data_IF_087686580366
#
_entry.id   IF_087686580366
#
_cell.length_a   1.000
_cell.length_b   1.000
_cell.length_c   1.000
_cell.angle_alpha   90.00
_cell.angle_beta   90.00
_cell.angle_gamma   90.00
#
_symmetry.space_group_name_H-M   'P 1'
#
loop_
_entity.id
_entity.type
_entity.pdbx_description
1 polymer ?
#
# COMPACT_ATOMS: atom_id res chain seq x y z
N UNK A 1 1.84 39.70 -15.60
CA UNK A 1 3.34 40.80 -15.51
C UNK A 1 4.74 40.39 -16.48
N UNK A 2 5.02 39.41 -16.23
CA UNK A 2 6.52 39.17 -16.81
C UNK A 2 6.09 39.03 -18.11
N UNK A 3 5.27 38.40 -19.16
CA UNK A 3 4.97 38.72 -20.09
C UNK A 3 4.91 40.11 -21.07
N UNK A 4 4.33 40.93 -20.68
CA UNK A 4 4.36 42.15 -20.94
C UNK A 4 5.82 42.91 -20.64
N UNK A 5 6.31 42.64 -19.68
CA UNK A 5 7.82 43.55 -19.52
C UNK A 5 8.85 42.61 -20.59
N UNK A 6 8.64 41.66 -21.16
CA UNK A 6 9.35 40.87 -21.73
C UNK A 6 9.28 41.62 -23.60
N UNK A 7 7.58 41.46 -23.47
CA UNK A 7 6.84 42.17 -24.64
C UNK A 7 7.57 43.71 -24.97
N UNK A 8 7.37 44.26 -24.28
CA UNK A 8 7.74 45.82 -24.62
C UNK A 8 9.55 46.07 -24.18
N UNK A 9 10.41 44.72 -23.75
CA UNK A 9 11.67 45.02 -24.01
C UNK A 9 12.39 44.47 -24.92
N UNK A 10 11.65 43.51 -25.67
CA UNK A 10 11.44 43.31 -27.12
C UNK A 10 10.87 44.17 -28.38
N UNK A 11 10.56 45.33 -28.13
CA UNK A 11 9.83 46.47 -28.61
C UNK A 11 10.76 47.36 -29.03
N UNK A 12 11.65 47.82 -27.61
CA UNK A 12 12.34 48.33 -27.61
C UNK A 12 13.66 48.16 -28.15
N UNK A 13 14.30 47.38 -28.39
CA UNK A 13 15.27 46.56 -29.18
C UNK A 13 14.76 46.68 -30.58
N UNK A 14 13.67 46.43 -31.38
CA UNK A 14 13.57 46.41 -32.19
C UNK A 14 13.48 47.92 -32.55
N UNK A 15 13.04 49.12 -31.97
CA UNK A 15 13.12 50.34 -32.07
C UNK A 15 14.63 51.08 -32.18
N UNK A 16 15.40 50.57 -31.11
CA UNK A 16 16.61 50.48 -31.14
C UNK A 16 17.60 50.02 -32.86
N UNK A 17 17.05 49.18 -33.21
CA UNK A 17 17.50 48.79 -34.43
C UNK A 17 17.14 49.68 -35.74
N UNK A 18 15.52 50.00 -36.17
CA UNK A 18 15.42 51.03 -36.44
C UNK A 18 15.85 52.35 -36.47
N UNK A 19 16.35 52.70 -35.44
CA UNK A 19 16.93 53.98 -35.25
C UNK A 19 18.28 53.84 -35.32
N UNK A 20 19.16 52.76 -35.79
CA UNK A 20 20.55 52.65 -35.67
C UNK A 20 20.64 52.92 -37.51
N UNK A 21 19.84 52.13 -37.75
CA UNK A 21 19.81 51.97 -39.56
C UNK A 21 19.24 53.05 -39.70
N UNK A 22 18.16 54.26 -39.24
CA UNK A 22 18.00 56.02 -39.61
C UNK A 22 19.45 56.64 -39.79
N UNK A 23 20.19 56.04 -38.58
CA UNK A 23 21.29 57.31 -38.02
C UNK A 23 22.23 56.88 -38.86
N UNK A 24 22.56 55.71 -39.51
CA UNK A 24 23.57 55.41 -40.51
C UNK A 24 22.89 55.81 -41.82
N UNK A 25 21.63 55.83 -42.17
CA UNK A 25 21.42 56.71 -43.31
C UNK A 25 21.17 58.11 -43.53
N UNK A 26 21.01 58.78 -42.26
CA UNK A 26 21.45 60.14 -41.67
C UNK A 26 22.59 60.38 -42.06
N UNK A 27 23.69 60.05 -41.52
CA UNK A 27 25.18 60.20 -41.89
C UNK A 27 25.85 60.47 -43.66
N UNK A 28 25.07 58.76 -44.26
CA UNK A 28 25.33 58.99 -45.77
C UNK A 28 25.08 60.08 -46.48
N UNK A 29 23.89 60.41 -45.92
CA UNK A 29 23.37 61.31 -46.75
C UNK A 29 23.68 62.57 -46.25
N UNK A 30 24.10 63.14 -45.47
CA UNK A 30 24.56 64.21 -44.98
C UNK A 30 26.37 64.31 -45.51
N UNK A 31 27.04 63.43 -45.78
CA UNK A 31 28.18 63.25 -46.86
C UNK A 31 28.14 63.53 -47.76
N UNK A 32 26.70 63.37 -48.48
CA UNK A 32 26.27 63.54 -49.95
C UNK A 32 25.48 64.74 -49.96
N UNK A 33 25.72 65.74 -49.14
CA UNK A 33 25.18 67.03 -49.38
C UNK A 33 23.45 67.03 -49.38
N UNK A 34 23.23 66.09 -49.27
CA UNK A 34 21.40 66.29 -49.59
C UNK A 34 20.77 66.53 -47.78
N UNK A 35 19.67 67.09 -48.49
CA UNK A 35 18.79 67.63 -47.07
C UNK A 35 18.27 66.61 -46.26
N UNK A 36 18.67 66.36 -45.10
CA UNK A 36 18.09 65.56 -44.51
C UNK A 36 17.15 66.37 -43.28
N UNK A 37 15.85 64.81 -43.28
CA UNK A 37 14.65 65.27 -42.44
C UNK A 37 15.37 65.47 -41.14
N UNK A 38 16.12 64.70 -40.51
CA UNK A 38 16.45 65.15 -39.21
C UNK A 38 18.05 65.40 -38.93
N UNK A 39 18.33 66.40 -38.25
CA UNK A 39 19.87 66.04 -37.63
C UNK A 39 20.67 64.76 -37.04
N UNK A 40 21.77 64.30 -37.35
CA UNK A 40 22.11 62.80 -37.29
C UNK A 40 22.50 63.16 -35.09
N UNK A 41 22.79 64.40 -34.81
CA UNK A 41 22.86 64.89 -33.77
C UNK A 41 21.36 64.41 -32.85
N UNK A 42 20.07 64.75 -33.31
CA UNK A 42 18.81 64.60 -32.79
C UNK A 42 18.80 63.21 -32.58
N UNK A 43 18.97 62.26 -33.35
CA UNK A 43 18.73 61.09 -33.44
C UNK A 43 19.19 60.01 -32.78
N UNK A 44 20.72 60.61 -32.70
CA UNK A 44 21.96 60.26 -31.23
C UNK A 44 21.37 60.22 -30.31
N UNK A 45 20.69 61.62 -29.80
CA UNK A 45 20.07 61.57 -28.38
C UNK A 45 18.65 60.84 -28.26
N UNK A 46 17.99 60.25 -29.15
CA UNK A 46 16.76 59.28 -28.79
C UNK A 46 17.15 58.38 -28.68
N UNK A 47 18.76 57.43 -29.29
CA UNK A 47 18.90 56.52 -29.05
C UNK A 47 19.84 56.58 -27.45
N UNK A 48 19.75 57.01 -26.72
CA UNK A 48 20.82 57.33 -25.81
C UNK A 48 18.96 57.20 -24.56
N UNK A 49 18.35 58.20 -25.06
CA UNK A 49 17.21 58.23 -24.19
C UNK A 49 16.48 56.74 -23.92
N UNK A 50 16.64 56.03 -25.59
CA UNK A 50 16.08 54.86 -25.46
C UNK A 50 17.31 53.62 -24.94
N UNK A 51 18.50 53.87 -24.69
CA UNK A 51 19.11 52.80 -24.02
C UNK A 51 18.83 53.16 -22.60
N UNK A 52 18.64 54.34 -21.88
CA UNK A 52 18.43 54.09 -20.93
C UNK A 52 17.33 53.94 -20.00
N UNK A 53 16.09 53.46 -21.25
CA UNK A 53 14.84 52.62 -20.89
C UNK A 53 15.46 51.31 -21.05
N UNK A 54 16.15 50.90 -21.64
CA UNK A 54 16.60 49.48 -21.89
C UNK A 54 16.74 49.21 -20.70
N UNK A 55 18.14 49.36 -19.89
CA UNK A 55 18.66 49.71 -18.56
C UNK A 55 17.48 49.67 -17.40
N UNK A 56 17.05 50.60 -17.66
CA UNK A 56 15.47 50.28 -16.88
C UNK A 56 14.98 49.02 -16.53
N UNK A 57 14.36 48.82 -17.69
CA UNK A 57 13.94 47.76 -17.92
C UNK A 57 14.69 46.20 -17.64
N UNK A 58 15.97 45.95 -18.26
CA UNK A 58 16.69 44.94 -17.47
C UNK A 58 17.36 44.88 -16.00
N UNK A 59 17.51 46.09 -15.19
CA UNK A 59 17.02 46.31 -13.58
C UNK A 59 15.83 45.60 -13.23
N UNK A 60 14.65 46.08 -13.87
CA UNK A 60 13.35 45.44 -13.03
C UNK A 60 13.23 44.25 -13.59
N UNK A 61 13.76 43.52 -14.60
CA UNK A 61 13.94 41.94 -14.63
C UNK A 61 15.39 41.33 -14.04
N UNK A 62 16.02 41.92 -13.72
CA UNK A 62 17.24 41.35 -12.83
C UNK A 62 16.35 41.11 -11.03
N UNK A 63 15.76 42.16 -10.41
CA UNK A 63 15.05 42.09 -9.34
C UNK A 63 13.74 40.73 -9.55
N UNK A 64 12.70 41.18 -10.50
CA UNK A 64 11.52 39.94 -10.93
C UNK A 64 12.62 38.57 -10.57
N UNK A 65 13.76 38.17 -11.02
CA UNK A 65 14.16 37.17 -11.41
C UNK A 65 15.06 36.91 -10.29
N UNK A 66 15.77 37.72 -9.18
CA UNK A 66 15.74 37.45 -7.68
C UNK A 66 14.38 37.27 -6.73
N UNK A 67 13.56 38.16 -7.31
CA UNK A 67 12.45 37.59 -6.23
C UNK A 67 11.67 36.14 -6.55
N UNK A 68 11.73 35.69 -7.95
CA UNK A 68 11.57 34.88 -8.46
C UNK A 68 12.26 33.50 -8.04
N UNK A 69 13.57 33.65 -7.64
CA UNK A 69 14.29 32.60 -7.09
C UNK A 69 13.69 32.59 -5.59
N UNK A 70 13.38 33.47 -5.06
CA UNK A 70 13.17 33.14 -3.83
C UNK A 70 11.65 32.63 -3.60
N UNK A 71 10.50 32.75 -4.61
CA UNK A 71 9.58 31.80 -4.84
C UNK A 71 9.67 30.53 -5.36
N UNK A 72 10.78 30.26 -6.11
CA UNK A 72 11.05 28.44 -5.62
C UNK A 72 11.44 28.10 -4.65
N UNK A 73 12.42 28.57 -4.26
CA UNK A 73 12.76 27.95 -2.83
C UNK A 73 11.80 27.60 -1.95
N UNK A 74 11.10 28.78 -1.58
CA UNK A 74 9.86 29.07 -0.69
C UNK A 74 8.77 27.56 -0.99
N UNK A 75 8.34 27.33 -2.26
CA UNK A 75 7.94 26.34 -2.77
C UNK A 75 8.55 24.85 -2.29
N UNK A 76 10.02 25.03 -2.61
CA UNK A 76 10.64 23.21 -2.86
C UNK A 76 10.41 23.62 -0.86
N UNK A 77 10.63 24.03 -0.22
CA UNK A 77 10.48 24.20 1.61
C UNK A 77 8.95 23.39 1.60
N UNK A 78 8.17 24.12 1.14
CA UNK A 78 6.64 23.96 1.34
C UNK A 78 6.53 22.23 0.81
N UNK A 79 7.23 22.01 0.00
CA UNK A 79 7.09 20.40 -0.65
C UNK A 79 7.38 19.37 0.48
N UNK A 80 9.06 20.11 0.66
CA UNK A 80 9.49 19.43 1.86
C UNK A 80 8.61 19.19 2.90
N UNK A 81 8.01 20.07 3.78
CA UNK A 81 7.09 19.76 4.98
C UNK A 81 6.08 19.18 4.53
N UNK A 82 5.37 19.57 3.12
CA UNK A 82 4.03 18.43 3.26
C UNK A 82 4.49 17.18 2.94
N UNK A 83 5.36 16.87 2.40
CA UNK A 83 5.89 15.31 2.71
C UNK A 83 6.37 15.04 3.95
N UNK A 84 6.69 15.36 4.69
CA UNK A 84 7.36 15.20 6.42
C UNK A 84 5.97 15.32 6.99
N UNK A 85 5.00 15.96 6.71
CA UNK A 85 3.42 15.72 7.33
C UNK A 85 3.01 14.80 6.87
N UNK A 86 2.47 14.15 5.50
CA UNK A 86 2.39 13.07 5.05
C UNK A 86 2.45 11.66 5.34
N UNK A 87 4.23 11.84 5.89
CA UNK A 87 4.82 10.91 6.30
C UNK A 87 4.19 10.50 8.01
N UNK A 88 4.24 11.71 8.62
CA UNK A 88 3.65 11.46 9.85
C UNK A 88 2.68 10.93 10.09
N UNK A 89 1.37 11.50 8.87
CA UNK A 89 -0.06 10.91 8.77
C UNK A 89 -0.28 9.39 8.96
N UNK A 90 0.80 9.08 7.57
CA UNK A 90 0.81 7.58 7.34
C UNK A 90 1.26 6.76 8.77
N UNK A 91 2.24 7.28 9.42
CA UNK A 91 2.92 6.74 10.76
C UNK A 91 2.23 6.35 11.81
N UNK A 92 1.24 7.74 11.83
CA UNK A 92 0.32 7.87 12.78
C UNK A 92 -1.21 6.43 12.53
N UNK A 93 -1.73 6.70 11.28
CA UNK A 93 -2.55 6.00 11.15
C UNK A 93 -2.24 4.30 10.70
N UNK A 94 -0.75 3.96 10.57
CA UNK A 94 -0.35 2.77 10.90
C UNK A 94 -0.78 2.04 12.37
N UNK A 95 -0.06 3.03 13.54
CA UNK A 95 0.33 3.21 14.90
C UNK A 95 -1.02 2.88 15.59
N UNK A 96 -2.15 3.75 14.87
CA UNK A 96 -3.74 3.21 15.25
C UNK A 96 -3.97 1.90 14.59
N UNK A 97 -4.09 1.58 13.51
CA UNK A 97 -4.02 0.24 13.19
C UNK A 97 -3.75 -0.87 13.76
N UNK A 98 -2.33 -0.84 14.21
CA UNK A 98 -1.74 -1.87 15.12
C UNK A 98 -2.27 -1.78 16.60
N UNK A 99 -2.88 -0.38 16.79
CA UNK A 99 -3.48 -0.17 17.99
C UNK A 99 -4.70 -1.46 18.43
N UNK A 100 -5.31 -0.93 17.62
CA UNK A 100 -6.96 -1.74 17.03
C UNK A 100 -6.24 -2.84 16.99
N UNK A 101 -5.55 -3.37 16.18
CA UNK A 101 -5.66 -5.34 16.19
C UNK A 101 -5.22 -5.48 17.71
N UNK A 102 -3.93 -4.83 18.35
CA UNK A 102 -4.22 -5.57 19.56
C UNK A 102 -5.16 -5.06 21.11
N UNK A 103 -5.82 -4.41 20.52
CA UNK A 103 -7.16 -4.52 20.96
C UNK A 103 -8.23 -4.87 21.10
N UNK A 104 -8.22 -5.98 19.48
CA UNK A 104 -9.41 -7.03 19.39
C UNK A 104 -8.99 -8.17 19.72
N UNK A 105 -7.41 -8.64 19.41
CA UNK A 105 -6.97 -9.48 20.30
C UNK A 105 -6.99 -9.33 21.79
N UNK A 106 -6.62 -8.80 22.78
CA UNK A 106 -6.80 -8.35 23.86
C UNK A 106 -8.22 -8.54 24.35
N UNK A 107 -9.62 -8.45 23.44
CA UNK A 107 -11.33 -8.62 23.80
C UNK A 107 -11.22 -10.29 23.54
N UNK A 108 -10.50 -10.51 22.72
CA UNK A 108 -10.60 -12.15 22.19
C UNK A 108 -10.43 -13.02 23.53
N UNK A 109 -8.98 -12.36 23.88
CA UNK A 109 -8.52 -13.58 24.88
C UNK A 109 -9.37 -13.04 26.43
N UNK A 110 -9.58 -11.70 26.81
CA UNK A 110 -10.72 -11.94 27.71
C UNK A 110 -11.94 -12.80 27.15
N UNK A 111 -12.43 -12.63 25.98
CA UNK A 111 -13.32 -13.82 26.06
C UNK A 111 -13.58 -15.03 26.22
N UNK A 112 -12.11 -15.19 25.40
CA UNK A 112 -11.89 -16.72 25.94
C UNK A 112 -11.30 -17.16 27.59
N UNK A 113 -10.92 -16.34 28.40
CA UNK A 113 -10.99 -16.07 29.73
C UNK A 113 -12.35 -16.74 30.34
N UNK A 114 -13.00 -15.76 29.86
CA UNK A 114 -14.37 -15.78 30.65
C UNK A 114 -14.93 -16.97 30.04
N UNK A 115 -15.63 -17.43 29.02
CA UNK A 115 -15.81 -19.22 28.51
C UNK A 115 -14.99 -19.85 29.43
N UNK A 116 -13.25 -20.19 29.39
CA UNK A 116 -12.61 -21.15 30.00
C UNK A 116 -13.58 -21.08 31.62
N UNK A 117 -13.41 -20.17 32.35
CA UNK A 117 -13.75 -19.69 33.36
C UNK A 117 -15.25 -20.79 33.90
N UNK A 118 -16.40 -19.94 32.89
CA UNK A 118 -17.81 -20.76 32.78
C UNK A 118 -17.55 -22.30 32.70
N UNK A 119 -16.67 -22.88 31.58
CA UNK A 119 -16.27 -24.05 31.28
C UNK A 119 -15.62 -25.10 32.29
N UNK A 120 -15.12 -24.55 33.38
CA UNK A 120 -14.38 -24.89 34.32
C UNK A 120 -14.06 -26.38 34.37
N UNK A 121 -13.33 -27.20 33.43
CA UNK A 121 -12.82 -28.32 33.21
C UNK A 121 -11.75 -28.49 34.42
N UNK A 122 -11.91 -29.27 35.31
CA UNK A 122 -10.56 -29.88 35.86
C UNK A 122 -9.50 -30.52 35.27
N UNK A 123 -8.33 -29.93 35.86
CA UNK A 123 -6.72 -30.73 35.14
C UNK A 123 -6.96 -31.61 35.55
N UNK A 124 -7.66 -32.89 36.52
CA UNK A 124 -7.64 -33.86 36.34
C UNK A 124 -8.73 -34.76 35.39
N UNK A 125 -9.37 -33.83 35.31
CA UNK A 125 -10.26 -34.92 33.86
C UNK A 125 -9.59 -34.59 32.45
N UNK A 126 -8.74 -32.98 32.21
CA UNK A 126 -8.16 -33.22 31.71
C UNK A 126 -7.21 -34.46 31.29
N UNK A 127 -6.38 -35.00 32.28
CA UNK A 127 -5.07 -35.79 32.22
C UNK A 127 -5.86 -37.34 31.79
N UNK A 128 -6.84 -37.28 32.40
CA UNK A 128 -7.49 -38.72 32.24
C UNK A 128 -8.14 -38.65 31.04
N UNK A 129 -8.65 -38.14 30.04
CA UNK A 129 -8.89 -37.68 29.05
C UNK A 129 -8.03 -38.02 28.19
N UNK A 130 -6.50 -37.30 28.07
CA UNK A 130 -5.54 -36.96 27.52
C UNK A 130 -4.91 -38.46 27.51
N UNK A 131 -4.50 -39.10 28.71
CA UNK A 131 -4.16 -40.49 28.88
C UNK A 131 -4.93 -41.65 27.38
N UNK A 132 -6.37 -41.12 27.89
CA UNK A 132 -7.66 -42.08 27.03
C UNK A 132 -7.23 -42.02 25.69
N UNK A 133 -6.97 -40.34 25.21
CA UNK A 133 -6.69 -40.49 23.67
C UNK A 133 -5.26 -40.86 23.49
N UNK A 134 -4.34 -40.49 24.37
CA UNK A 134 -2.89 -40.97 23.94
C UNK A 134 -2.42 -42.31 23.21
N UNK A 135 -3.06 -43.94 23.28
CA UNK A 135 -3.08 -44.62 22.77
C UNK A 135 -3.70 -44.77 21.11
N UNK A 136 -4.39 -43.68 20.94
CA UNK A 136 -5.13 -43.38 19.90
C UNK A 136 -4.26 -42.81 18.68
N UNK A 137 -3.50 -41.34 19.48
CA UNK A 137 -3.23 -40.21 18.89
C UNK A 137 -2.16 -40.14 17.86
N UNK A 138 -0.75 -41.04 18.67
CA UNK A 138 0.42 -41.19 18.14
C UNK A 138 1.15 -42.70 18.17
N UNK A 139 1.75 -43.10 17.43
CA UNK A 139 2.36 -44.14 17.85
C UNK A 139 3.78 -43.68 18.45
N UNK A 140 4.08 -43.95 19.70
CA UNK A 140 5.45 -43.36 20.13
C UNK A 140 6.73 -43.70 19.17
N UNK A 141 7.77 -43.14 19.32
CA UNK A 141 8.78 -43.09 19.13
C UNK A 141 9.46 -44.32 19.14
N UNK A 142 9.72 -45.28 18.44
CA UNK A 142 10.11 -46.55 18.64
C UNK A 142 9.02 -47.62 18.78
N UNK A 143 7.58 -47.31 18.07
CA UNK A 143 6.72 -48.13 18.34
C UNK A 143 6.91 -49.71 17.11
N UNK A 144 6.88 -50.93 17.69
CA UNK A 144 7.41 -51.96 16.75
C UNK A 144 5.52 -52.70 17.13
N UNK A 145 5.67 -53.54 16.06
CA UNK A 145 4.57 -53.75 15.41
C UNK A 145 3.94 -54.68 16.32
N UNK A 146 2.98 -54.63 17.30
CA UNK A 146 2.49 -55.83 18.57
C UNK A 146 2.02 -54.63 20.26
N UNK A 147 2.56 -53.37 20.12
CA UNK A 147 2.84 -52.91 21.32
C UNK A 147 1.68 -51.53 21.37
N UNK A 148 0.82 -51.19 22.40
CA UNK A 148 0.18 -50.39 22.98
C UNK A 148 -0.65 -48.82 22.09
N UNK A 149 -0.01 -49.17 20.81
CA UNK A 149 -1.02 -47.63 20.07
C UNK A 149 -2.13 -48.67 19.29
N UNK A 150 -3.54 -48.32 19.61
CA UNK A 150 -4.65 -49.01 19.00
C UNK A 150 -4.39 -47.60 17.31
N UNK A 151 -5.74 -48.36 16.59
CA UNK A 151 -5.49 -47.85 15.16
C UNK A 151 -6.59 -46.37 15.43
N UNK A 152 -6.45 -45.35 14.24
CA UNK A 152 -6.65 -43.92 14.85
C UNK A 152 -8.68 -44.02 14.71
N UNK A 153 -8.84 -45.12 13.77
CA UNK A 153 -10.10 -45.68 13.61
C UNK A 153 -10.84 -46.51 14.43
N UNK A 154 -12.02 -47.45 14.41
CA UNK A 154 -12.46 -48.41 14.68
C UNK A 154 -12.54 -49.17 13.91
N UNK A 155 -11.68 -50.58 14.23
CA UNK A 155 -11.34 -51.63 13.23
C UNK A 155 -12.87 -52.25 12.82
N UNK A 156 -13.12 -52.97 11.64
CA UNK A 156 -14.22 -53.70 11.34
C UNK A 156 -15.24 -54.55 12.53
N UNK A 157 -13.44 -55.52 13.09
CA UNK A 157 -14.13 -56.28 14.04
C UNK A 157 -14.82 -55.84 15.20
N UNK A 158 -14.51 -54.38 15.43
CA UNK A 158 -14.98 -53.69 16.60
C UNK A 158 -15.87 -53.23 16.41
N UNK A 159 -16.59 -52.43 15.27
CA UNK A 159 -17.77 -52.20 14.80
C UNK A 159 -18.87 -53.12 14.67
N UNK A 160 -18.93 -54.34 14.32
CA UNK A 160 -19.52 -55.44 14.22
C UNK A 160 -19.35 -56.05 15.40
N UNK A 161 -18.79 -55.88 16.98
CA UNK A 161 -18.89 -55.87 18.77
C UNK A 161 -19.40 -55.24 18.77
N UNK A 162 -19.67 -53.40 18.26
CA UNK A 162 -20.16 -52.39 19.06
C UNK A 162 -22.43 -52.71 19.09
N UNK A 163 -22.50 -51.98 20.12
CA UNK A 163 -23.81 -51.91 20.44
C UNK A 163 -25.03 -51.83 19.56
N UNK A 164 -24.25 -50.31 18.87
CA UNK A 164 -24.90 -50.51 17.90
C UNK A 164 -25.24 -51.34 16.62
N UNK A 165 -24.14 -51.99 16.28
CA UNK A 165 -24.63 -53.63 15.40
C UNK A 165 -25.20 -54.70 15.77
N UNK A 166 -25.45 -54.61 17.16
CA UNK A 166 -26.13 -55.80 17.81
C UNK A 166 -27.22 -55.44 17.74
N UNK A 167 -27.37 -53.80 17.95
CA UNK A 167 -29.21 -53.68 17.98
C UNK A 167 -29.87 -53.70 16.37
N UNK A 168 -29.21 -52.96 15.24
CA UNK A 168 -29.15 -53.40 14.32
C UNK A 168 -30.07 -54.69 13.56
N UNK A 169 -28.77 -55.92 14.28
CA UNK A 169 -28.84 -56.89 13.85
C UNK A 169 -30.41 -57.71 14.77
N UNK A 170 -30.82 -57.23 15.84
CA UNK A 170 -31.59 -57.63 16.98
C UNK A 170 -33.05 -57.17 16.10
N UNK A 171 -33.00 -55.89 15.71
CA UNK A 171 -34.33 -55.43 14.74
C UNK A 171 -34.46 -56.36 13.26
N UNK A 172 -33.03 -57.04 13.25
CA UNK A 172 -33.44 -57.81 11.87
C UNK A 172 -33.89 -59.12 11.82
N UNK A 173 -33.78 -59.55 13.49
CA UNK A 173 -34.48 -61.21 13.68
C UNK A 173 -35.53 -60.92 13.75
N UNK A 174 -36.29 -59.56 14.47
CA UNK A 174 -37.44 -59.53 14.62
C UNK A 174 -38.47 -58.94 13.62
N UNK A 175 -38.22 -58.43 12.75
CA UNK A 175 -38.75 -58.19 11.16
C UNK A 175 -38.34 -58.76 10.52
N UNK A 176 -38.56 -60.07 9.67
CA UNK A 176 -37.98 -61.23 9.13
C UNK A 176 -37.24 -61.12 7.90
N UNK A 177 -36.40 -61.48 8.32
CA UNK A 177 -35.44 -61.47 6.53
C UNK A 177 -35.82 -60.92 5.61
N UNK A 178 -35.64 -59.81 4.63
CA UNK A 178 -35.37 -60.08 3.52
C UNK A 178 -35.00 -60.80 2.16
N UNK A 179 -35.37 -60.99 1.32
CA UNK A 179 -34.43 -62.70 0.74
C UNK A 179 -33.04 -62.34 0.38
N UNK A 180 -32.46 -61.17 0.29
CA UNK A 180 -31.01 -60.72 -0.57
C UNK A 180 -29.90 -60.96 0.53
N UNK A 181 -30.11 -60.97 1.88
CA UNK A 181 -28.93 -60.53 2.81
C UNK A 181 -28.59 -61.50 3.40
N UNK A 182 -28.38 -62.85 2.83
CA UNK A 182 -27.81 -64.12 3.84
C UNK A 182 -26.49 -63.88 3.82
N UNK A 183 -25.84 -63.41 5.28
CA UNK A 183 -24.91 -63.46 6.31
C UNK A 183 -24.40 -64.61 6.09
N UNK A 184 -23.08 -64.96 5.86
CA UNK A 184 -21.99 -66.23 5.67
C UNK A 184 -21.60 -66.50 7.20
N UNK A 185 -22.57 -67.06 7.84
CA UNK A 185 -21.60 -67.37 9.14
C UNK A 185 -20.29 -68.17 9.17
N UNK A 186 -19.38 -67.99 10.02
CA UNK A 186 -18.27 -68.86 9.90
C UNK A 186 -18.21 -69.93 10.35
N UNK A 187 -18.26 -70.96 10.20
CA UNK A 187 -18.33 -72.63 10.61
C UNK A 187 -17.49 -72.52 11.87
N UNK A 188 -18.20 -72.61 12.96
CA UNK A 188 -17.32 -73.23 14.30
C UNK A 188 -16.69 -74.68 13.56
N UNK A 189 -14.97 -74.44 14.30
CA UNK A 189 -14.33 -75.26 13.91
C UNK A 189 -14.02 -76.11 15.55
N UNK A 190 -14.47 -77.14 15.71
CA UNK A 190 -14.78 -77.78 17.06
C UNK A 190 -15.88 -78.72 16.78
N UNK A 191 -15.62 -80.05 16.54
CA UNK A 191 -16.37 -81.13 16.12
C UNK A 191 -15.73 -82.36 16.60
N UNK A 192 -15.04 -82.34 18.52
CA UNK A 192 -14.84 -83.87 18.63
C UNK A 192 -15.54 -83.89 20.15
#
# INVERSE_FOLDING_TARGET
MSRTLIAMNVSLLTEYQTLIDRVFASIAANAEGKPTDRPPVEIMKDIVELDKKMQQGLDQIEEHQRVHKKILQVIKEIEIENNAIMEFVNELKSGKEQLEICLDAANETIEAINFASESSVTADEILKYANRISSYTSAPPNYVAGTFAEPPYPDESRMRRGFLFRQDADMMFEEGLPDGWAISHPSDPTSR
#
